data_IF_885049416681
#
_entry.id   IF_885049416681
#
_cell.length_a   1.000
_cell.length_b   1.000
_cell.length_c   1.000
_cell.angle_alpha   90.00
_cell.angle_beta   90.00
_cell.angle_gamma   90.00
#
_symmetry.space_group_name_H-M   'P 1'
#
loop_
_entity.id
_entity.type
_entity.pdbx_description
1 polymer ?
#
# COMPACT_ATOMS: atom_id res chain seq x y z
N UNK A 1 -10.61 12.80 -53.21
CA UNK A 1 -10.85 12.56 -51.81
C UNK A 1 -10.35 13.08 -51.32
N UNK A 2 -10.76 14.30 -50.45
CA UNK A 2 -10.40 15.16 -49.47
C UNK A 2 -9.61 14.81 -48.33
N UNK A 3 -8.07 15.46 -47.98
CA UNK A 3 -7.40 15.25 -47.14
C UNK A 3 -7.80 15.51 -45.80
N UNK A 4 -8.46 16.36 -45.68
CA UNK A 4 -9.55 16.70 -44.68
C UNK A 4 -10.14 15.54 -43.99
N UNK A 5 -10.98 14.87 -44.56
CA UNK A 5 -12.17 13.85 -44.65
C UNK A 5 -10.90 12.48 -43.06
N UNK A 6 -9.45 12.21 -43.83
CA UNK A 6 -8.98 11.26 -43.36
C UNK A 6 -8.24 11.77 -41.59
N UNK A 7 -7.73 12.98 -41.49
CA UNK A 7 -7.66 14.04 -40.20
C UNK A 7 -8.51 13.61 -39.31
N UNK A 8 -10.25 13.60 -39.71
CA UNK A 8 -11.17 13.49 -38.48
C UNK A 8 -11.39 12.27 -38.64
N UNK A 9 -11.27 11.56 -39.53
CA UNK A 9 -11.66 9.82 -38.97
C UNK A 9 -10.97 9.65 -37.90
N UNK A 10 -9.61 9.51 -38.09
CA UNK A 10 -8.23 9.08 -37.33
C UNK A 10 -8.90 9.97 -35.85
N UNK A 11 -9.07 11.20 -35.82
CA UNK A 11 -8.88 11.95 -34.84
C UNK A 11 -10.40 11.03 -33.73
N UNK A 12 -11.73 10.78 -34.74
CA UNK A 12 -12.72 10.29 -34.10
C UNK A 12 -12.49 9.05 -33.37
N UNK A 13 -11.30 7.83 -34.00
CA UNK A 13 -11.18 6.73 -33.84
C UNK A 13 -10.42 6.90 -32.22
N UNK A 14 -9.30 7.74 -32.31
CA UNK A 14 -8.66 8.06 -31.11
C UNK A 14 -9.15 8.52 -30.01
N UNK A 15 -11.06 9.72 -30.26
CA UNK A 15 -11.09 9.55 -29.08
C UNK A 15 -12.08 8.52 -28.42
N UNK A 16 -12.51 7.64 -29.52
CA UNK A 16 -13.30 6.12 -29.10
C UNK A 16 -12.25 5.18 -28.53
N UNK A 17 -11.35 4.80 -29.06
CA UNK A 17 -10.21 4.37 -28.43
C UNK A 17 -10.06 4.36 -26.88
N UNK A 18 -9.54 6.09 -26.90
CA UNK A 18 -9.34 5.99 -25.37
C UNK A 18 -10.66 5.93 -24.32
N UNK A 19 -11.80 5.83 -25.15
CA UNK A 19 -12.93 5.53 -23.83
C UNK A 19 -13.38 4.24 -23.80
N UNK A 20 -12.68 2.97 -24.56
CA UNK A 20 -13.27 1.83 -24.26
C UNK A 20 -11.97 1.63 -23.37
N UNK A 21 -10.85 2.14 -23.48
CA UNK A 21 -9.71 1.88 -22.81
C UNK A 21 -10.05 2.10 -21.16
N UNK A 22 -10.20 3.37 -21.13
CA UNK A 22 -10.60 3.76 -19.78
C UNK A 22 -11.91 3.06 -19.33
N UNK A 23 -12.83 2.57 -20.01
CA UNK A 23 -14.03 1.72 -19.39
C UNK A 23 -13.33 0.29 -18.87
N UNK A 24 -12.38 -0.33 -20.07
CA UNK A 24 -11.77 -1.63 -19.57
C UNK A 24 -10.88 -1.23 -18.18
N UNK A 25 -9.91 -0.56 -18.05
CA UNK A 25 -9.38 -0.25 -17.07
C UNK A 25 -9.91 -0.02 -15.66
N UNK A 26 -11.22 0.11 -15.50
CA UNK A 26 -12.06 0.56 -14.43
C UNK A 26 -12.68 -0.71 -14.06
N UNK A 27 -13.15 -1.70 -15.10
CA UNK A 27 -13.76 -2.12 -14.67
C UNK A 27 -12.66 -3.79 -14.08
N UNK A 28 -11.67 -3.63 -15.36
CA UNK A 28 -11.08 -4.73 -14.90
C UNK A 28 -10.11 -4.77 -13.32
N UNK A 29 -9.56 -3.52 -13.02
CA UNK A 29 -8.92 -3.51 -11.81
C UNK A 29 -10.19 -3.18 -10.54
N UNK A 30 -11.20 -2.97 -10.64
CA UNK A 30 -12.54 -3.85 -9.86
C UNK A 30 -12.41 -5.07 -9.52
N UNK A 31 -13.18 -6.09 -10.22
CA UNK A 31 -12.74 -6.99 -10.62
C UNK A 31 -11.63 -8.03 -9.71
N UNK A 32 -10.64 -7.51 -10.32
CA UNK A 32 -8.89 -7.96 -10.24
C UNK A 32 -9.08 -7.41 -8.31
N UNK A 33 -8.94 -6.56 -7.97
CA UNK A 33 -8.94 -6.27 -6.38
C UNK A 33 -10.11 -7.17 -5.45
N UNK A 34 -11.54 -7.15 -6.14
CA UNK A 34 -12.59 -7.74 -5.20
C UNK A 34 -11.98 -9.54 -5.49
N UNK A 35 -11.76 -9.68 -6.51
CA UNK A 35 -11.39 -11.60 -6.91
C UNK A 35 -9.86 -11.69 -5.85
N UNK A 36 -8.84 -10.93 -5.51
CA UNK A 36 -7.66 -10.79 -4.90
C UNK A 36 -8.28 -10.94 -3.60
N UNK A 37 -9.08 -10.24 -2.82
CA UNK A 37 -9.72 -10.29 -1.88
C UNK A 37 -10.48 -11.30 -1.25
N UNK A 38 -11.68 -12.34 -1.77
CA UNK A 38 -11.89 -13.00 -2.22
C UNK A 38 -11.22 -14.31 -2.20
N UNK A 39 -10.61 -14.50 -2.81
CA UNK A 39 -9.14 -15.64 -2.94
C UNK A 39 -8.03 -15.35 -1.74
N UNK A 40 -8.44 -14.70 -0.78
CA UNK A 40 -7.29 -14.08 0.08
C UNK A 40 -7.59 -15.40 0.91
N UNK A 41 -9.15 -15.79 1.42
CA UNK A 41 -8.92 -17.28 2.15
C UNK A 41 -9.00 -18.61 1.45
N UNK A 42 -9.45 -18.45 -0.15
CA UNK A 42 -8.94 -19.72 -0.52
C UNK A 42 -7.58 -20.19 -0.84
N UNK A 43 -6.18 -19.24 -0.89
CA UNK A 43 -5.29 -19.16 -0.98
C UNK A 43 -4.40 -19.68 0.54
N UNK A 44 -5.06 -19.77 1.48
CA UNK A 44 -4.79 -20.38 2.83
C UNK A 44 -5.13 -21.81 3.49
N UNK A 45 -6.07 -22.55 2.05
CA UNK A 45 -7.15 -23.48 2.49
C UNK A 45 -5.83 -24.70 1.72
N UNK A 46 -5.19 -24.58 0.73
CA UNK A 46 -4.32 -25.14 0.24
C UNK A 46 -3.15 -25.66 1.07
N UNK A 47 -2.37 -25.02 2.02
CA UNK A 47 -1.04 -25.88 2.52
C UNK A 47 -1.59 -26.04 4.08
N UNK A 48 -2.00 -27.24 4.19
CA UNK A 48 -1.87 -28.13 5.38
C UNK A 48 -2.92 -27.70 6.76
N UNK A 49 -3.53 -28.87 7.04
CA UNK A 49 -4.11 -28.66 8.85
C UNK A 49 -3.07 -28.51 9.58
N UNK A 50 -2.00 -28.60 9.59
CA UNK A 50 -0.81 -28.22 10.80
C UNK A 50 -0.57 -26.72 10.65
N UNK A 51 -0.60 -26.24 9.47
CA UNK A 51 -0.43 -24.58 9.40
C UNK A 51 -1.37 -24.16 9.76
N UNK A 52 -2.59 -24.34 9.42
CA UNK A 52 -3.32 -23.19 9.90
C UNK A 52 -3.72 -23.51 11.75
N UNK A 53 -3.70 -24.43 12.24
CA UNK A 53 -3.42 -24.82 13.44
C UNK A 53 -2.41 -23.93 14.26
N UNK A 54 -1.11 -24.15 13.97
CA UNK A 54 0.09 -23.15 13.84
C UNK A 54 -0.30 -21.31 14.15
N UNK A 55 -1.16 -20.90 12.63
CA UNK A 55 -1.34 -19.63 12.14
C UNK A 55 -2.51 -19.15 13.52
N UNK A 56 -3.62 -20.17 13.64
CA UNK A 56 -4.36 -19.87 14.91
C UNK A 56 -4.13 -19.67 16.51
N UNK A 57 -2.91 -20.43 16.39
CA UNK A 57 -2.15 -20.69 17.76
C UNK A 57 -1.37 -19.46 18.16
N UNK A 58 -0.38 -18.89 16.90
CA UNK A 58 0.38 -17.70 16.80
C UNK A 58 -0.87 -16.57 16.86
N UNK A 59 -1.42 -16.41 16.16
CA UNK A 59 -2.79 -15.36 16.19
C UNK A 59 -3.42 -14.99 17.47
N UNK A 60 -3.59 -16.12 18.09
CA UNK A 60 -4.37 -16.05 19.21
C UNK A 60 -4.00 -15.40 20.59
N UNK A 61 -2.32 -15.27 21.07
CA UNK A 61 -1.67 -14.61 21.78
C UNK A 61 -0.70 -13.97 21.00
N UNK A 62 -0.22 -13.55 20.07
CA UNK A 62 1.27 -12.34 19.83
C UNK A 62 0.57 -10.93 20.19
N UNK A 63 0.97 -10.27 21.55
CA UNK A 63 0.55 -8.87 21.96
C UNK A 63 1.46 -8.60 21.01
N UNK A 64 0.85 -7.88 20.15
CA UNK A 64 0.99 -6.76 19.23
C UNK A 64 2.47 -5.77 20.09
N UNK A 65 2.82 -5.32 19.32
CA UNK A 65 4.41 -4.98 20.12
C UNK A 65 4.37 -4.09 19.81
N UNK A 66 5.00 -3.04 21.22
CA UNK A 66 4.40 -1.37 21.62
C UNK A 66 5.63 -0.78 20.63
N UNK A 67 4.56 0.27 20.47
CA UNK A 67 5.35 1.25 19.82
C UNK A 67 4.59 1.86 18.27
N UNK A 68 5.20 2.57 17.65
CA UNK A 68 4.83 2.73 16.14
C UNK A 68 5.61 2.92 14.99
N UNK A 69 4.93 2.61 13.84
CA UNK A 69 5.80 2.90 12.58
C UNK A 69 5.16 3.46 12.12
N UNK A 70 6.07 4.38 11.45
CA UNK A 70 5.69 5.61 9.99
C UNK A 70 6.82 5.85 8.91
N UNK A 71 6.47 6.46 8.01
CA UNK A 71 7.42 7.02 6.87
C UNK A 71 7.33 8.21 6.80
N UNK A 72 8.44 8.56 6.03
CA UNK A 72 8.50 10.43 5.87
C UNK A 72 7.77 10.49 4.92
N UNK A 73 6.86 11.59 4.94
CA UNK A 73 5.72 12.06 4.11
C UNK A 73 6.96 13.19 3.08
N UNK A 74 7.52 12.16 1.98
CA UNK A 74 8.24 13.25 0.54
C UNK A 74 8.16 12.45 -0.47
N UNK A 75 8.37 13.04 -1.55
CA UNK A 75 8.14 12.88 -3.01
C UNK A 75 7.16 12.54 -3.90
N UNK A 76 7.10 12.21 -5.02
CA UNK A 76 5.80 12.50 -6.02
C UNK A 76 4.84 10.81 -5.66
N UNK A 77 3.76 10.86 -6.30
CA UNK A 77 3.24 9.60 -6.08
C UNK A 77 3.45 8.04 -5.89
N UNK A 78 4.41 7.99 -6.80
CA UNK A 78 5.35 6.39 -6.71
C UNK A 78 5.67 6.66 -5.28
N UNK A 79 6.24 7.64 -5.09
CA UNK A 79 7.24 7.29 -3.71
C UNK A 79 6.49 7.14 -2.77
N UNK A 80 5.34 7.94 -2.58
CA UNK A 80 4.60 8.00 -1.51
C UNK A 80 3.59 6.92 -1.01
N UNK A 81 3.12 5.98 -2.71
CA UNK A 81 2.42 4.72 -2.59
C UNK A 81 3.59 3.74 -1.45
N UNK A 82 4.73 3.75 -3.07
CA UNK A 82 5.80 2.75 -2.52
C UNK A 82 6.25 2.87 -1.06
N UNK A 83 6.31 4.05 -0.24
CA UNK A 83 6.29 3.74 1.13
C UNK A 83 5.44 3.34 1.87
N UNK A 84 4.04 4.18 1.28
CA UNK A 84 2.33 3.25 1.87
C UNK A 84 2.77 2.12 2.14
N UNK A 85 3.00 1.09 1.13
CA UNK A 85 2.83 0.13 0.98
C UNK A 85 4.16 -0.78 1.72
N UNK A 86 5.58 -0.48 1.40
CA UNK A 86 6.64 -0.60 2.66
C UNK A 86 6.17 -0.57 3.85
N UNK A 87 5.50 0.08 4.71
CA UNK A 87 5.35 0.59 6.11
C UNK A 87 3.97 -0.69 6.12
N UNK A 88 3.32 -0.43 5.77
CA UNK A 88 2.49 -1.10 5.65
C UNK A 88 2.66 -3.10 5.78
N UNK A 89 3.15 -3.60 4.95
CA UNK A 89 4.24 -4.84 5.12
C UNK A 89 4.85 -5.31 5.77
N UNK A 90 6.13 -4.05 6.22
CA UNK A 90 7.11 -4.23 7.01
C UNK A 90 6.59 -4.68 8.63
N UNK A 91 5.60 -3.31 8.82
CA UNK A 91 4.68 -3.39 10.10
C UNK A 91 4.07 -4.76 10.30
N UNK A 92 3.22 -5.08 9.24
CA UNK A 92 2.77 -6.69 9.58
C UNK A 92 3.92 -7.67 9.72
N UNK A 93 4.76 -7.66 9.29
CA UNK A 93 5.91 -8.49 9.37
C UNK A 93 6.36 -8.44 10.97
N UNK A 94 6.34 -7.55 11.24
CA UNK A 94 7.08 -7.35 12.20
C UNK A 94 6.53 -6.89 13.68
N UNK A 95 4.93 -7.22 13.38
CA UNK A 95 3.90 -6.95 14.39
C UNK A 95 4.08 -6.13 14.92
N UNK A 96 4.26 -4.62 14.33
CA UNK A 96 3.61 -3.12 14.78
C UNK A 96 2.72 -2.73 14.11
N UNK A 97 2.64 -1.66 14.73
CA UNK A 97 1.07 -0.76 14.36
C UNK A 97 1.73 0.28 13.39
N UNK A 98 1.51 0.31 12.15
CA UNK A 98 1.71 1.43 11.53
C UNK A 98 0.90 2.53 11.35
N UNK A 99 1.58 3.74 11.61
CA UNK A 99 0.20 4.64 11.28
C UNK A 99 1.29 5.88 10.36
N UNK A 100 0.13 6.40 9.15
CA UNK A 100 0.33 7.32 8.22
C UNK A 100 0.22 8.58 8.99
N UNK A 101 1.35 9.32 8.47
CA UNK A 101 1.89 11.00 8.69
C UNK A 101 0.35 11.54 7.86
N UNK A 102 -0.20 12.54 8.77
CA UNK A 102 -1.36 13.42 8.19
C UNK A 102 -1.30 13.99 7.21
N UNK A 103 0.55 14.50 6.53
CA UNK A 103 0.70 14.80 5.41
C UNK A 103 0.44 13.98 4.34
N UNK A 104 1.00 12.84 4.14
CA UNK A 104 0.68 11.82 3.83
C UNK A 104 -0.86 11.43 3.15
N UNK A 105 -1.64 11.32 4.35
CA UNK A 105 -3.09 10.73 4.25
C UNK A 105 -3.94 12.10 3.50
N UNK A 106 -3.36 13.35 3.63
CA UNK A 106 -4.32 14.66 3.78
C UNK A 106 -3.79 14.47 1.82
N UNK A 107 -2.82 13.98 1.65
CA UNK A 107 -2.48 13.72 -0.17
C UNK A 107 -2.87 13.15 -0.59
N UNK A 108 -2.88 11.33 -0.58
CA UNK A 108 -3.36 10.46 -0.52
C UNK A 108 -5.09 10.46 -0.65
N UNK A 109 -5.14 10.55 -0.17
CA UNK A 109 -7.05 10.25 0.17
C UNK A 109 -7.61 10.44 -0.92
N UNK A 110 -7.50 11.59 -0.97
CA UNK A 110 -8.21 12.02 -2.39
C UNK A 110 -7.77 11.18 -3.50
N UNK A 111 -6.98 10.97 -4.04
CA UNK A 111 -6.46 10.43 -5.38
C UNK A 111 -7.23 9.32 -5.26
N UNK A 112 -7.24 8.46 -3.78
CA UNK A 112 -7.47 6.92 -4.05
C UNK A 112 -9.40 6.67 -3.36
N UNK A 113 -9.64 7.71 -2.83
CA UNK A 113 -11.38 7.64 -2.41
C UNK A 113 -11.40 6.49 -1.99
N UNK A 114 -10.87 6.04 -1.09
CA UNK A 114 -11.02 4.53 -0.13
C UNK A 114 -9.97 5.25 1.13
N UNK A 115 -10.99 5.08 2.21
CA UNK A 115 -10.41 5.47 3.78
C UNK A 115 -9.01 4.52 3.66
N UNK A 116 -7.64 5.22 3.67
CA UNK A 116 -6.58 4.58 4.20
C UNK A 116 -6.57 3.86 5.23
N UNK A 117 -6.66 2.42 5.28
CA UNK A 117 -7.01 1.79 6.49
C UNK A 117 -5.58 2.30 7.55
N UNK A 118 -5.10 2.82 7.59
CA UNK A 118 -3.92 3.08 8.85
C UNK A 118 -4.38 3.90 9.29
N UNK A 119 -4.28 4.11 10.82
CA UNK A 119 -4.49 5.33 11.75
C UNK A 119 -3.41 6.68 11.54
N UNK A 120 -4.31 7.78 11.23
CA UNK A 120 -3.41 8.73 10.97
C UNK A 120 -2.77 9.56 12.36
N UNK A 121 -1.54 9.56 11.85
CA UNK A 121 -0.52 10.25 12.84
C UNK A 121 0.08 11.82 12.79
N UNK A 122 -1.18 12.63 13.70
CA UNK A 122 -1.00 13.69 13.31
C UNK A 122 0.40 14.50 13.90
N UNK A 123 0.50 15.33 13.18
CA UNK A 123 2.03 16.60 13.08
C UNK A 123 2.53 16.62 14.45
N UNK A 124 2.01 17.51 15.36
CA UNK A 124 2.32 17.50 16.57
C UNK A 124 2.50 16.71 17.20
N UNK A 125 2.40 15.23 17.14
CA UNK A 125 2.50 14.06 17.91
C UNK A 125 4.23 13.34 17.35
N UNK A 126 3.85 13.27 15.92
CA UNK A 126 4.84 12.93 15.11
C UNK A 126 6.44 13.52 15.44
N UNK A 127 6.20 15.05 15.65
CA UNK A 127 7.29 15.98 15.74
C UNK A 127 7.83 15.54 17.44
N UNK A 128 7.48 14.70 18.59
CA UNK A 128 7.84 13.99 19.43
C UNK A 128 7.83 13.20 19.36
N UNK A 129 8.08 12.58 18.77
CA UNK A 129 8.31 11.25 18.73
C UNK A 129 9.66 10.50 18.37
N UNK A 130 11.03 9.94 19.33
CA UNK A 130 12.29 10.06 19.34
C UNK A 130 12.55 8.95 18.11
N UNK A 131 12.17 9.49 17.11
CA UNK A 131 12.32 8.47 15.62
C UNK A 131 13.40 8.00 15.18
N UNK A 132 13.69 6.42 15.19
CA UNK A 132 15.09 5.39 14.72
C UNK A 132 14.43 6.05 13.54
N UNK A 133 15.38 6.59 12.50
CA UNK A 133 15.52 6.30 10.92
C UNK A 133 16.18 5.08 10.31
N UNK A 134 15.09 4.47 9.58
CA UNK A 134 15.83 3.63 8.91
C UNK A 134 15.78 3.59 7.71
N UNK A 135 16.86 3.72 6.98
CA UNK A 135 17.07 3.66 5.48
C UNK A 135 16.93 2.32 4.67
N UNK A 136 15.45 2.24 3.74
CA UNK A 136 15.00 1.45 2.88
C UNK A 136 15.84 1.48 1.89
N UNK A 137 17.22 0.57 1.39
CA UNK A 137 17.63 0.55 0.64
C UNK A 137 17.09 -0.62 -0.62
N UNK A 138 16.71 -1.46 0.03
CA UNK A 138 16.06 -3.29 -0.84
C UNK A 138 14.67 -3.68 0.17
N UNK A 139 13.81 -3.18 -0.38
CA UNK A 139 12.48 -3.34 0.15
C UNK A 139 12.07 -5.16 0.63
N UNK A 140 13.36 -5.96 0.03
CA UNK A 140 13.24 -7.21 -0.06
C UNK A 140 14.65 -7.68 0.73
N UNK A 141 15.35 -6.50 1.43
CA UNK A 141 16.25 -6.94 2.31
C UNK A 141 15.74 -7.95 3.53
N UNK A 142 16.79 -9.16 3.82
CA UNK A 142 16.36 -10.27 5.34
C UNK A 142 16.54 -9.09 6.52
N UNK A 143 17.40 -7.70 6.15
CA UNK A 143 17.32 -7.55 7.28
C UNK A 143 16.18 -6.65 7.85
N UNK A 144 15.16 -6.81 7.19
CA UNK A 144 14.34 -6.29 7.64
C UNK A 144 13.32 -7.41 8.43
N UNK A 145 13.61 -8.59 8.23
CA UNK A 145 12.44 -9.51 9.06
C UNK A 145 12.39 -9.48 10.11
N UNK A 146 13.09 -9.09 10.93
CA UNK A 146 13.09 -8.45 12.57
C UNK A 146 13.69 -7.04 12.92
N UNK A 147 13.04 -6.51 13.13
CA UNK A 147 13.33 -5.32 14.25
C UNK A 147 12.25 -5.41 15.21
N UNK A 148 12.91 -4.89 16.32
CA UNK A 148 13.22 -4.55 17.70
C UNK A 148 12.39 -3.03 18.10
N UNK A 149 12.68 -2.25 17.25
CA UNK A 149 12.48 -0.67 17.69
C UNK A 149 11.39 -0.16 17.56
N UNK A 150 10.95 -0.03 18.62
CA UNK A 150 9.60 0.49 19.01
C UNK A 150 8.93 1.75 18.21
N UNK A 151 9.73 2.64 18.30
CA UNK A 151 9.48 3.83 17.46
C UNK A 151 10.60 4.20 16.10
N UNK A 152 9.66 3.79 14.83
CA UNK A 152 10.62 3.36 13.82
C UNK A 152 10.37 4.70 12.81
N UNK A 153 11.00 5.00 11.94
CA UNK A 153 10.85 5.48 10.92
C UNK A 153 10.98 5.33 9.56
N UNK A 154 10.65 4.76 8.50
CA UNK A 154 10.98 4.66 7.19
C UNK A 154 11.29 5.81 6.72
N UNK A 155 12.64 5.62 5.63
CA UNK A 155 13.27 6.81 5.13
C UNK A 155 13.84 5.81 3.85
N UNK A 156 13.63 6.65 2.56
CA UNK A 156 14.44 5.74 1.47
C UNK A 156 13.59 6.94 0.22
N UNK A 157 14.15 6.64 -1.17
CA UNK A 157 13.36 6.89 -2.45
C UNK A 157 13.38 6.19 -3.64
#
# INVERSE_FOLDING_TARGET
MSQKGYILGVFLLGLFSLSVIFKFSKKQIGIQWEELLDASPMLSNGLEPEASKARNMICETKKKRDGIWTVWSRGRLGNQMGQYAALYALAKLNDHEAYIQQDTHNWLAPIFKISLSLPVLHRYTADKIPWRNLWLHDWMSEEYYHIEDKYLRLTGH
#
